data_IF_260191984901
#
_entry.id   IF_260191984901
#
_cell.length_a   1.000
_cell.length_b   1.000
_cell.length_c   1.000
_cell.angle_alpha   90.00
_cell.angle_beta   90.00
_cell.angle_gamma   90.00
#
_symmetry.space_group_name_H-M   'P 1'
#
loop_
_entity.id
_entity.type
_entity.pdbx_description
1 polymer ?
#
# COMPACT_ATOMS: atom_id res chain seq x y z
N UNK A 1 -1.65 -11.90 27.81
CA UNK A 1 -2.53 -11.51 26.93
C UNK A 1 -3.11 -13.09 27.08
N UNK A 2 -3.72 -13.45 27.44
CA UNK A 2 -4.58 -15.40 27.21
C UNK A 2 -4.66 -15.28 26.38
N UNK A 3 -4.93 -14.86 24.75
CA UNK A 3 -4.39 -14.98 23.43
C UNK A 3 -3.05 -15.73 23.22
N UNK A 4 -2.02 -15.13 24.51
CA UNK A 4 -0.53 -15.48 24.22
C UNK A 4 -0.24 -16.78 25.01
N UNK A 5 -0.88 -16.80 26.27
CA UNK A 5 -0.62 -18.03 27.40
C UNK A 5 -0.83 -19.18 26.93
N UNK A 6 -1.55 -19.73 25.68
CA UNK A 6 -1.96 -20.58 25.01
C UNK A 6 -1.29 -21.53 23.83
N UNK A 7 -0.39 -20.34 23.55
CA UNK A 7 0.53 -20.22 22.15
C UNK A 7 1.59 -21.73 21.72
N UNK A 8 2.25 -21.59 23.17
CA UNK A 8 2.92 -23.02 23.34
C UNK A 8 2.57 -24.01 23.10
N UNK A 9 1.21 -24.35 23.67
CA UNK A 9 0.48 -25.74 23.74
C UNK A 9 -0.75 -26.00 22.85
N UNK A 10 -0.64 -24.99 21.17
CA UNK A 10 -1.88 -25.06 20.32
C UNK A 10 -3.03 -25.29 20.87
N UNK A 11 -3.26 -24.98 22.22
CA UNK A 11 -4.57 -25.31 22.44
C UNK A 11 -5.72 -23.87 21.65
N UNK A 12 -6.68 -24.72 21.17
CA UNK A 12 -7.67 -23.73 20.52
C UNK A 12 -8.08 -23.09 21.17
N UNK A 13 -8.29 -21.38 20.87
CA UNK A 13 -9.07 -20.47 21.63
C UNK A 13 -10.73 -21.01 21.44
N UNK A 14 -11.03 -20.51 23.16
CA UNK A 14 -12.70 -20.92 23.12
C UNK A 14 -13.56 -20.02 22.73
N UNK A 15 -14.70 -20.57 21.98
CA UNK A 15 -15.63 -19.80 21.29
C UNK A 15 -16.62 -18.48 22.12
N UNK A 16 -15.97 -18.31 23.38
CA UNK A 16 -16.46 -17.06 24.56
C UNK A 16 -15.47 -16.36 24.12
N UNK A 17 -14.00 -16.40 24.13
CA UNK A 17 -13.16 -15.56 23.83
C UNK A 17 -12.73 -15.14 22.95
N UNK A 18 -13.66 -15.56 22.27
CA UNK A 18 -13.51 -14.93 20.14
C UNK A 18 -14.55 -14.02 20.28
N UNK A 19 -16.08 -14.48 20.90
CA UNK A 19 -17.08 -13.35 20.76
C UNK A 19 -16.70 -11.94 21.69
N UNK A 20 -16.03 -12.38 22.79
CA UNK A 20 -15.43 -11.21 23.54
C UNK A 20 -14.84 -10.72 22.91
N UNK A 21 -13.47 -11.30 21.86
CA UNK A 21 -12.41 -10.45 21.19
C UNK A 21 -13.30 -9.79 20.14
N UNK A 22 -13.91 -9.79 19.49
CA UNK A 22 -14.97 -9.65 18.73
C UNK A 22 -15.91 -8.16 19.35
N UNK A 23 -16.49 -8.22 20.38
CA UNK A 23 -17.06 -7.17 21.16
C UNK A 23 -16.10 -6.32 21.10
N UNK A 24 -14.77 -6.76 22.16
CA UNK A 24 -13.96 -5.46 22.13
C UNK A 24 -13.18 -4.80 21.08
N UNK A 25 -13.16 -5.81 20.02
CA UNK A 25 -12.48 -4.91 18.85
C UNK A 25 -13.72 -3.82 18.45
N UNK A 26 -15.00 -4.29 17.93
CA UNK A 26 -15.82 -3.16 18.01
C UNK A 26 -16.10 -1.79 19.02
N UNK A 27 -15.55 -2.14 20.04
CA UNK A 27 -15.23 -0.56 21.02
C UNK A 27 -13.80 -0.15 21.02
N UNK A 28 -12.62 -1.13 20.39
CA UNK A 28 -11.37 -0.86 20.59
C UNK A 28 -11.16 1.18 20.16
N UNK A 29 -10.57 1.59 20.65
CA UNK A 29 -10.47 3.18 20.40
C UNK A 29 -9.15 2.76 20.00
N UNK A 30 -8.44 2.86 18.52
CA UNK A 30 -7.45 3.28 17.93
C UNK A 30 -6.52 4.03 18.35
N UNK A 31 -6.71 5.29 18.98
CA UNK A 31 -6.23 6.15 19.02
C UNK A 31 -5.00 6.45 20.26
N UNK A 32 -5.19 5.51 21.00
CA UNK A 32 -4.25 4.82 22.23
C UNK A 32 -3.23 3.70 22.03
N UNK A 33 -2.80 3.80 20.23
CA UNK A 33 -2.09 2.45 19.93
C UNK A 33 -0.85 2.99 19.90
N UNK A 34 -0.03 3.01 20.71
CA UNK A 34 1.59 3.18 20.92
C UNK A 34 1.78 1.59 20.34
N UNK A 35 2.95 1.86 19.35
CA UNK A 35 3.19 0.59 18.79
C UNK A 35 3.83 -0.94 19.32
N UNK A 36 4.21 -0.89 20.26
CA UNK A 36 3.72 -2.18 21.05
C UNK A 36 2.45 -2.60 21.38
N UNK A 37 1.24 -2.16 21.33
CA UNK A 37 -0.16 -2.45 20.71
C UNK A 37 -0.56 -3.13 19.66
N UNK A 38 0.01 -2.27 18.68
CA UNK A 38 -0.24 -2.91 17.02
C UNK A 38 -0.44 -3.96 16.80
N UNK A 39 0.76 -4.70 17.06
CA UNK A 39 1.19 -6.14 17.26
C UNK A 39 0.47 -6.90 18.12
N UNK A 40 0.22 -6.57 19.09
CA UNK A 40 -0.91 -7.14 20.07
C UNK A 40 -2.29 -7.51 20.04
N UNK A 41 -3.24 -6.37 19.10
CA UNK A 41 -3.84 -6.06 18.69
C UNK A 41 -4.29 -6.80 17.63
N UNK A 42 -3.17 -6.79 16.39
CA UNK A 42 -2.78 -7.72 15.69
C UNK A 42 -3.03 -9.64 15.64
N UNK A 43 -2.98 -10.19 16.88
CA UNK A 43 -2.70 -11.02 17.14
C UNK A 43 -4.45 -11.15 17.85
N UNK A 44 -4.81 -10.48 18.22
CA UNK A 44 -6.24 -10.55 18.48
C UNK A 44 -7.29 -10.69 16.83
N UNK A 45 -6.65 -9.58 16.47
CA UNK A 45 -7.91 -9.74 14.99
C UNK A 45 -7.44 -11.09 14.49
N UNK A 46 -6.27 -11.85 14.47
CA UNK A 46 -6.01 -13.40 13.85
C UNK A 46 -7.17 -13.93 14.79
N UNK A 47 -7.46 -13.88 15.91
CA UNK A 47 -8.11 -14.88 16.64
C UNK A 47 -9.58 -15.13 16.22
N UNK A 48 -10.35 -13.61 16.79
CA UNK A 48 -11.38 -13.30 16.37
C UNK A 48 -12.11 -13.43 14.96
N UNK A 49 -11.61 -12.50 14.02
CA UNK A 49 -11.84 -12.29 12.84
C UNK A 49 -11.63 -13.65 11.83
N UNK A 50 -11.12 -14.44 12.25
CA UNK A 50 -10.58 -16.01 11.34
C UNK A 50 -11.69 -16.36 10.54
N UNK A 51 -12.07 -16.59 9.59
CA UNK A 51 -12.97 -17.50 8.49
C UNK A 51 -14.35 -16.66 8.62
N UNK A 52 -14.97 -17.63 7.92
CA UNK A 52 -16.34 -16.80 7.56
C UNK A 52 -17.53 -15.91 9.23
N UNK A 53 -17.05 -16.52 10.15
CA UNK A 53 -18.20 -15.96 11.38
C UNK A 53 -17.35 -14.60 11.26
N UNK A 54 -16.35 -14.37 11.11
CA UNK A 54 -15.33 -12.75 11.16
C UNK A 54 -15.33 -12.08 10.05
N UNK A 55 -16.36 -12.04 9.36
CA UNK A 55 -16.38 -11.40 8.07
C UNK A 55 -16.68 -10.17 8.64
N UNK A 56 -17.84 -9.82 9.33
CA UNK A 56 -18.34 -8.79 9.75
C UNK A 56 -17.92 -8.20 10.72
N UNK A 57 -17.37 -8.31 11.71
CA UNK A 57 -15.56 -8.27 12.65
C UNK A 57 -15.22 -6.84 11.92
N UNK A 58 -14.50 -8.38 11.40
CA UNK A 58 -13.51 -7.72 9.80
C UNK A 58 -13.93 -6.51 9.19
N UNK A 59 -15.32 -5.86 8.95
CA UNK A 59 -15.85 -5.39 7.66
C UNK A 59 -16.03 -4.27 8.86
N UNK A 60 -16.23 -4.39 9.63
CA UNK A 60 -16.61 -3.42 10.95
C UNK A 60 -14.88 -2.33 11.25
N UNK A 61 -14.07 -3.16 11.75
CA UNK A 61 -12.66 -2.64 11.94
C UNK A 61 -12.13 -2.33 10.96
N UNK A 62 -12.17 -2.67 9.45
CA UNK A 62 -11.70 -2.13 8.31
C UNK A 62 -12.28 -0.73 8.20
N UNK A 63 -13.68 -0.49 8.49
CA UNK A 63 -14.43 0.73 8.12
C UNK A 63 -14.05 1.88 8.91
N UNK A 64 -13.80 1.39 10.53
CA UNK A 64 -13.44 2.13 11.45
C UNK A 64 -11.84 2.72 11.05
N UNK A 65 -10.99 2.22 10.59
CA UNK A 65 -9.57 2.20 10.53
C UNK A 65 -9.46 3.37 9.35
N UNK A 66 -10.62 2.74 8.38
CA UNK A 66 -10.11 4.37 7.25
C UNK A 66 -10.66 4.90 7.81
N UNK A 67 -12.22 5.42 8.69
CA UNK A 67 -12.32 6.79 8.90
C UNK A 67 -11.38 7.51 9.05
N UNK A 68 -10.85 7.31 10.60
CA UNK A 68 -9.85 7.39 11.19
C UNK A 68 -8.70 7.84 10.60
N UNK A 69 -8.09 7.11 9.30
CA UNK A 69 -6.98 7.48 8.69
C UNK A 69 -7.25 8.33 7.81
N UNK A 70 -8.62 8.81 7.61
CA UNK A 70 -9.35 9.89 6.08
C UNK A 70 -9.05 11.11 7.35
N UNK A 71 -9.55 11.33 8.85
CA UNK A 71 -9.58 12.20 9.61
C UNK A 71 -8.08 12.53 9.83
N UNK A 72 -7.47 12.29 9.71
CA UNK A 72 -6.31 12.24 10.38
C UNK A 72 -5.97 12.28 11.96
N UNK A 73 -6.68 11.20 12.61
CA UNK A 73 -7.28 10.68 14.05
C UNK A 73 -5.87 9.84 14.05
N UNK A 74 -5.46 8.97 13.40
CA UNK A 74 -5.08 7.89 13.31
C UNK A 74 -3.81 7.64 12.11
N UNK A 75 -2.59 7.07 12.85
CA UNK A 75 -0.81 7.20 12.02
C UNK A 75 -1.29 5.94 11.54
N UNK A 76 -1.35 5.48 10.36
CA UNK A 76 -0.60 4.19 9.27
C UNK A 76 0.17 3.54 10.80
N UNK A 77 1.17 4.10 11.01
CA UNK A 77 2.48 3.71 11.41
C UNK A 77 1.83 3.04 12.56
N UNK A 78 0.76 3.25 13.54
CA UNK A 78 0.29 2.57 14.60
C UNK A 78 -0.77 1.62 14.82
N UNK A 79 -1.27 1.27 13.41
CA UNK A 79 -2.03 0.18 12.79
C UNK A 79 -1.39 -0.87 11.69
N UNK A 80 -0.37 -0.68 11.34
CA UNK A 80 0.27 -1.37 9.94
C UNK A 80 0.25 -3.00 10.50
N UNK A 81 0.39 -3.89 11.76
CA UNK A 81 0.09 -5.09 11.92
C UNK A 81 -1.18 -5.30 12.12
N UNK A 82 -2.26 -4.76 12.45
CA UNK A 82 -3.86 -4.96 12.13
C UNK A 82 -4.21 -4.91 11.13
N UNK A 83 -3.60 -3.62 9.90
CA UNK A 83 -4.11 -3.71 8.59
C UNK A 83 -3.58 -4.51 7.50
N UNK A 84 -2.43 -5.32 8.08
CA UNK A 84 -1.85 -6.13 7.07
C UNK A 84 -2.31 -7.55 7.69
N UNK A 85 -3.38 -7.71 8.68
CA UNK A 85 -3.33 -8.72 9.32
C UNK A 85 -4.95 -9.44 8.62
N UNK A 86 -5.72 -8.18 8.49
CA UNK A 86 -7.26 -7.63 8.01
C UNK A 86 -6.89 -7.82 6.49
N UNK A 87 -5.87 -7.49 5.80
CA UNK A 87 -5.36 -7.80 4.30
C UNK A 87 -5.45 -9.33 4.23
N UNK A 88 -4.72 -10.24 4.90
CA UNK A 88 -4.38 -11.66 4.61
C UNK A 88 -5.74 -12.74 4.90
N UNK A 89 -6.47 -12.24 6.25
CA UNK A 89 -7.65 -12.74 6.59
C UNK A 89 -8.75 -12.91 5.95
N UNK A 90 -9.36 -11.52 5.20
CA UNK A 90 -10.27 -11.42 4.84
C UNK A 90 -10.06 -10.19 3.68
N UNK A 91 -9.12 -10.82 2.34
CA UNK A 91 -8.70 -9.86 0.99
C UNK A 91 -9.64 -8.92 0.27
N UNK A 92 -10.55 -9.54 -0.18
CA UNK A 92 -11.77 -8.85 -0.59
C UNK A 92 -12.47 -7.60 0.32
N UNK A 93 -13.08 -7.64 1.76
CA UNK A 93 -13.21 -7.05 2.62
C UNK A 93 -12.30 -5.86 2.81
N UNK A 94 -10.95 -6.30 3.49
CA UNK A 94 -10.06 -5.38 3.05
C UNK A 94 -9.64 -4.42 2.08
N UNK A 95 -9.87 -4.89 1.17
CA UNK A 95 -9.74 -3.91 -0.78
C UNK A 95 -10.60 -3.46 -0.73
N UNK A 96 -12.43 -3.62 -0.58
CA UNK A 96 -13.61 -3.00 -0.59
C UNK A 96 -13.53 -1.58 0.35
N UNK A 97 -13.04 -2.04 1.05
CA UNK A 97 -12.85 -1.22 2.80
C UNK A 97 -12.45 0.02 2.40
N UNK A 98 -11.06 -0.20 2.13
CA UNK A 98 -9.64 0.68 1.95
C UNK A 98 -9.62 1.33 0.43
N UNK A 99 -10.02 0.66 -0.71
CA UNK A 99 -9.97 1.15 -2.12
C UNK A 99 -11.14 1.69 -2.54
N UNK A 100 -12.42 1.37 -2.51
CA UNK A 100 -13.78 2.11 -2.94
C UNK A 100 -14.39 3.21 -1.85
N UNK A 101 -13.35 3.53 -1.46
CA UNK A 101 -14.26 5.13 -0.91
C UNK A 101 -14.46 6.34 -1.84
N UNK A 102 -14.95 7.30 -1.05
CA UNK A 102 -15.52 8.36 -1.87
C UNK A 102 -14.42 9.37 -1.89
N UNK A 103 -13.35 9.23 -0.92
CA UNK A 103 -12.35 9.98 -0.77
C UNK A 103 -11.31 8.81 -0.87
N UNK A 104 -10.19 8.85 -1.78
CA UNK A 104 -8.96 8.05 -1.64
C UNK A 104 -8.03 8.56 0.15
N UNK A 105 -8.74 7.23 0.90
CA UNK A 105 -8.30 7.14 2.14
C UNK A 105 -6.86 6.81 1.50
N UNK A 106 -6.41 6.41 0.83
CA UNK A 106 -4.82 5.60 0.37
C UNK A 106 -4.16 6.53 0.21
N UNK A 107 -4.23 8.16 0.52
CA UNK A 107 -2.86 9.03 0.46
C UNK A 107 -2.21 8.92 2.00
N UNK A 108 -2.62 8.48 2.49
CA UNK A 108 -1.49 8.43 3.85
C UNK A 108 -1.47 6.89 4.26
N UNK A 109 -2.19 5.87 4.08
CA UNK A 109 -1.82 4.60 3.95
C UNK A 109 -0.90 3.75 3.55
N UNK A 110 -0.78 3.90 2.10
CA UNK A 110 -0.26 3.60 0.92
C UNK A 110 1.19 4.05 0.55
N UNK A 111 1.27 5.53 0.83
CA UNK A 111 1.95 6.21 0.16
C UNK A 111 2.95 7.17 0.83
N UNK A 112 3.09 6.68 2.36
CA UNK A 112 3.89 7.72 2.95
C UNK A 112 5.04 6.87 3.08
N UNK A 113 6.23 8.00 2.96
CA UNK A 113 7.47 7.63 2.90
C UNK A 113 7.80 6.94 4.39
N UNK A 114 6.90 6.83 5.74
CA UNK A 114 6.96 6.19 6.50
C UNK A 114 6.40 4.94 6.76
N UNK A 115 5.84 4.45 5.54
CA UNK A 115 5.13 2.95 5.44
C UNK A 115 6.09 1.82 5.35
N UNK A 116 6.54 0.95 5.96
CA UNK A 116 7.11 0.14 5.43
C UNK A 116 6.61 -0.94 4.22
N UNK A 117 5.69 -1.38 4.16
CA UNK A 117 5.07 -1.51 2.27
C UNK A 117 3.63 -1.08 2.95
N UNK A 118 3.02 -1.21 1.59
CA UNK A 118 1.60 -1.04 1.30
C UNK A 118 0.84 -2.52 1.46
N UNK A 119 0.02 -2.67 2.41
CA UNK A 119 -0.67 -3.54 3.11
C UNK A 119 -1.10 -4.59 1.79
N UNK A 120 -1.20 -4.02 0.23
CA UNK A 120 -1.80 -4.67 -0.46
C UNK A 120 -0.71 -5.44 -1.16
N UNK A 121 0.36 -4.97 -1.06
CA UNK A 121 1.44 -5.52 -1.29
C UNK A 121 1.73 -6.89 -0.91
N UNK A 122 1.06 -7.31 0.38
CA UNK A 122 1.29 -8.52 1.10
C UNK A 122 0.05 -9.86 0.64
N UNK A 123 -0.74 -9.23 -0.45
CA UNK A 123 -1.40 -10.01 -1.16
C UNK A 123 -0.53 -10.87 -2.37
N UNK A 124 -0.97 -11.80 -2.70
CA UNK A 124 -0.92 -12.91 -4.06
C UNK A 124 -1.14 -11.66 -5.38
N UNK A 125 -0.70 -12.02 -6.02
CA UNK A 125 -1.42 -11.67 -8.01
C UNK A 125 -2.38 -11.95 -8.23
N UNK A 126 -2.96 -13.11 -7.58
CA UNK A 126 -4.08 -13.78 -8.30
C UNK A 126 -5.31 -13.39 -7.11
N UNK A 127 -4.72 -12.85 -5.86
CA UNK A 127 -5.73 -12.29 -4.97
C UNK A 127 -6.19 -10.68 -5.16
N UNK A 128 -5.31 -10.14 -6.21
CA UNK A 128 -5.62 -8.68 -6.68
C UNK A 128 -6.32 -8.56 -7.61
N UNK A 129 -5.79 -9.63 -8.69
CA UNK A 129 -7.04 -9.85 -9.97
C UNK A 129 -8.33 -10.46 -9.54
N UNK A 130 -8.25 -11.36 -8.93
CA UNK A 130 -9.65 -12.01 -8.38
C UNK A 130 -10.58 -10.81 -7.89
N UNK A 131 -10.07 -10.15 -7.23
CA UNK A 131 -10.61 -8.82 -7.14
C UNK A 131 -11.00 -7.28 -7.40
N UNK A 132 -9.89 -7.70 -8.09
CA UNK A 132 -10.29 -5.99 -9.96
C UNK A 132 -10.95 -6.51 -10.67
N UNK A 133 -11.18 -7.55 -10.95
CA UNK A 133 -11.75 -8.63 -12.38
C UNK A 133 -13.42 -8.13 -12.36
N UNK A 134 -13.70 -7.99 -10.78
CA UNK A 134 -15.16 -8.38 -10.66
C UNK A 134 -16.12 -6.60 -11.15
N UNK A 135 -15.03 -5.35 -11.06
CA UNK A 135 -15.21 -4.21 -11.52
C UNK A 135 -14.28 -3.76 -12.23
N UNK A 136 -13.24 -3.74 -13.72
CA UNK A 136 -12.07 -3.57 -14.07
C UNK A 136 -11.72 -2.41 -14.27
N UNK A 137 -12.70 -1.29 -14.71
CA UNK A 137 -12.92 -0.31 -15.01
C UNK A 137 -12.87 0.95 -13.70
N UNK A 138 -13.51 0.06 -12.47
CA UNK A 138 -12.81 1.25 -11.33
C UNK A 138 -12.08 0.72 -10.49
N UNK A 139 -11.61 -0.56 -10.47
CA UNK A 139 -10.68 -1.29 -9.50
C UNK A 139 -9.32 -1.69 -9.95
N UNK A 140 -8.93 -1.33 -11.46
CA UNK A 140 -7.99 -1.44 -11.25
C UNK A 140 -6.75 -0.26 -10.84
N UNK A 141 -7.93 0.69 -11.66
CA UNK A 141 -7.26 2.21 -11.66
C UNK A 141 -6.63 2.15 -9.53
N UNK A 142 -7.35 1.37 -8.85
CA UNK A 142 -7.60 2.28 -7.50
C UNK A 142 -6.60 1.17 -7.00
N UNK A 143 -6.16 0.01 -7.59
CA UNK A 143 -4.69 -0.32 -7.32
C UNK A 143 -3.84 -0.19 -7.44
N UNK A 144 -3.71 0.68 -8.62
CA UNK A 144 -2.64 1.47 -9.32
C UNK A 144 -2.65 2.31 -8.43
N UNK A 145 -3.28 3.21 -8.28
CA UNK A 145 -3.15 4.60 -7.17
C UNK A 145 -2.36 3.90 -5.69
N UNK A 146 -2.72 3.20 -5.82
CA UNK A 146 -2.04 2.55 -3.93
C UNK A 146 -0.91 1.44 -3.97
N UNK A 147 -0.40 1.18 -5.31
CA UNK A 147 0.85 0.49 -5.61
C UNK A 147 2.26 0.93 -5.79
N UNK A 148 2.93 0.81 -5.20
CA UNK A 148 4.91 1.07 -5.43
C UNK A 148 5.04 0.23 -6.89
N UNK A 149 5.28 1.36 -7.93
CA UNK A 149 6.14 0.54 -9.00
C UNK A 149 7.22 0.31 -8.91
N UNK A 150 8.17 0.88 -8.04
CA UNK A 150 9.75 0.86 -8.04
C UNK A 150 9.71 -0.30 -6.22
N UNK A 151 10.12 -1.04 -6.81
CA UNK A 151 10.54 -1.61 -5.17
C UNK A 151 10.98 -1.55 -3.91
N UNK A 152 10.13 -1.13 -2.65
CA UNK A 152 10.69 -1.13 -1.48
C UNK A 152 11.33 -2.08 -0.58
N UNK A 153 12.48 -1.15 -0.17
CA UNK A 153 12.82 -2.34 1.17
C UNK A 153 12.81 -1.75 2.27
N UNK A 154 12.45 -1.74 3.07
CA UNK A 154 11.60 -1.30 4.90
C UNK A 154 11.34 0.23 4.38
N UNK A 155 12.36 1.26 4.49
CA UNK A 155 12.26 2.60 4.34
C UNK A 155 12.58 3.45 3.11
N UNK A 156 13.42 2.38 2.60
CA UNK A 156 14.01 3.12 1.18
C UNK A 156 12.90 2.29 -0.17
N UNK A 157 13.03 3.55 -0.94
CA UNK A 157 12.28 3.25 -2.57
C UNK A 157 13.49 3.16 -2.88
N UNK A 158 13.57 1.72 -3.53
CA UNK A 158 14.38 1.11 -4.62
C UNK A 158 14.23 1.65 -5.98
N UNK A 159 15.27 1.77 -7.06
CA UNK A 159 14.81 1.69 -8.33
C UNK A 159 14.33 0.89 -9.48
N UNK A 160 14.65 -0.62 -8.63
CA UNK A 160 14.19 -1.60 -9.72
C UNK A 160 12.07 -1.89 -9.63
N UNK A 161 12.09 -2.30 -10.76
CA UNK A 161 10.46 -2.43 -10.66
C UNK A 161 9.79 -3.54 -9.82
N UNK A 162 8.77 -2.77 -9.40
CA UNK A 162 7.95 -4.36 -8.28
C UNK A 162 7.04 -5.36 -9.30
N UNK A 163 8.10 -6.80 -9.20
CA UNK A 163 7.32 -8.05 -10.07
C UNK A 163 5.51 -7.83 -9.81
N UNK A 164 5.21 -7.38 -8.99
CA UNK A 164 3.60 -7.66 -8.47
C UNK A 164 3.27 -6.34 -9.22
N UNK A 165 3.45 -5.07 -9.47
CA UNK A 165 3.17 -4.19 -10.38
C UNK A 165 2.87 -4.28 -11.85
N UNK A 166 4.54 -5.12 -12.14
CA UNK A 166 4.06 -5.31 -13.66
C UNK A 166 2.98 -6.63 -14.10
N UNK A 167 3.46 -7.08 -12.91
CA UNK A 167 2.49 -8.49 -13.49
C UNK A 167 0.90 -7.92 -13.56
N UNK A 168 0.50 -7.05 -12.41
CA UNK A 168 -0.95 -6.27 -12.32
C UNK A 168 -0.96 -5.57 -13.85
N UNK A 169 -0.36 -4.62 -14.22
CA UNK A 169 0.14 -4.03 -15.09
C UNK A 169 -0.24 -4.64 -16.50
N UNK A 170 0.50 -5.96 -16.45
CA UNK A 170 0.11 -6.60 -17.74
C UNK A 170 -1.19 -7.47 -17.87
N UNK A 171 -2.10 -7.75 -16.71
CA UNK A 171 -3.26 -7.70 -16.99
C UNK A 171 -4.47 -6.46 -16.60
N UNK A 172 -3.96 -5.31 -16.71
CA UNK A 172 -4.85 -4.26 -16.57
C UNK A 172 -5.82 -3.73 -18.18
N UNK A 173 -7.18 -3.91 -17.94
CA UNK A 173 -7.89 -3.59 -19.36
C UNK A 173 -7.40 -2.02 -20.01
N UNK A 174 -7.32 -0.94 -18.90
CA UNK A 174 -5.95 0.05 -18.94
C UNK A 174 -5.43 0.21 -18.44
N UNK A 175 -4.37 0.28 -19.19
CA UNK A 175 -2.87 0.07 -18.63
C UNK A 175 -2.63 2.01 -18.04
N UNK A 176 -3.32 2.85 -18.85
CA UNK A 176 -3.19 4.62 -18.68
C UNK A 176 -3.47 4.72 -17.17
N UNK A 177 -4.98 4.27 -17.12
CA UNK A 177 -5.38 4.73 -15.84
C UNK A 177 -4.64 4.11 -14.55
N UNK A 178 -4.32 2.58 -15.20
CA UNK A 178 -3.37 1.99 -13.93
C UNK A 178 -2.21 2.62 -13.87
N UNK A 179 -1.41 3.09 -14.33
CA UNK A 179 -0.48 3.51 -14.14
C UNK A 179 -0.60 5.01 -13.57
N UNK A 180 -1.50 5.40 -13.78
CA UNK A 180 -2.20 6.72 -13.44
C UNK A 180 -1.29 8.07 -13.79
N UNK A 181 -1.22 8.53 -12.64
CA UNK A 181 -0.45 10.21 -12.96
C UNK A 181 1.10 9.98 -12.49
N UNK A 182 1.96 10.68 -13.84
CA UNK A 182 3.27 10.50 -13.70
C UNK A 182 4.22 10.82 -12.47
N UNK A 183 3.59 11.91 -12.03
CA UNK A 183 4.91 12.11 -10.40
C UNK A 183 4.99 11.34 -9.63
N UNK A 184 3.38 10.51 -9.14
CA UNK A 184 3.38 9.76 -8.21
C UNK A 184 4.19 8.19 -8.22
N UNK A 185 4.00 8.17 -9.97
CA UNK A 185 4.61 6.75 -10.32
C UNK A 185 5.53 6.70 -10.49
N UNK A 186 6.78 8.12 -10.73
CA UNK A 186 8.55 7.88 -11.12
C UNK A 186 8.98 8.70 -10.27
N UNK A 187 8.09 9.79 -9.49
CA UNK A 187 9.12 10.69 -8.87
C UNK A 187 9.31 9.88 -7.18
N UNK A 188 10.64 9.93 -7.16
CA UNK A 188 10.61 9.10 -5.23
C UNK A 188 10.44 9.83 -4.34
N UNK A 189 9.74 9.69 -3.61
CA UNK A 189 9.48 10.46 -2.30
C UNK A 189 10.58 10.50 -1.26
N UNK A 190 11.62 9.96 -0.80
CA UNK A 190 12.89 10.13 -0.26
C UNK A 190 14.01 9.35 -1.42
N UNK A 191 14.82 10.18 -1.15
CA UNK A 191 16.19 9.55 -2.03
C UNK A 191 17.24 10.09 -1.01
N UNK A 192 18.70 9.02 -1.27
CA UNK A 192 19.69 9.96 -0.89
C UNK A 192 20.64 10.42 -2.14
N UNK A 193 21.60 11.59 -2.08
CA UNK A 193 22.11 12.19 -3.33
C UNK A 193 21.24 12.91 -4.19
N UNK A 194 21.99 12.79 -5.66
CA UNK A 194 21.24 13.31 -6.72
C UNK A 194 19.95 12.68 -7.12
N UNK A 195 19.22 13.17 -7.15
CA UNK A 195 17.40 13.05 -7.83
C UNK A 195 17.79 12.79 -9.02
N UNK A 196 18.62 14.08 -9.73
CA UNK A 196 18.63 13.58 -11.07
C UNK A 196 19.11 11.94 -11.67
N UNK A 197 19.92 11.95 -10.89
CA UNK A 197 20.69 10.26 -11.44
C UNK A 197 19.63 8.91 -11.08
N UNK A 198 18.67 9.36 -9.64
CA UNK A 198 17.53 8.56 -9.37
C UNK A 198 16.47 8.84 -10.41
N UNK A 199 15.90 9.75 -11.05
CA UNK A 199 14.91 9.69 -11.40
C UNK A 199 15.79 9.14 -13.08
N UNK A 200 16.76 9.17 -13.24
CA UNK A 200 17.68 9.02 -14.98
C UNK A 200 17.25 6.86 -14.55
N UNK A 201 18.02 6.28 -13.59
CA UNK A 201 18.14 4.86 -13.17
C UNK A 201 16.70 4.54 -12.94
N UNK A 202 15.46 5.06 -12.88
CA UNK A 202 14.42 5.10 -12.68
C UNK A 202 13.48 5.18 -14.15
N UNK A 203 13.77 6.28 -15.33
CA UNK A 203 13.66 6.51 -16.56
C UNK A 203 14.28 5.25 -17.26
N UNK A 204 15.37 4.50 -17.15
CA UNK A 204 15.94 3.44 -17.89
C UNK A 204 15.41 1.86 -17.40
N UNK A 205 14.30 1.97 -16.33
CA UNK A 205 13.70 0.95 -15.66
C UNK A 205 12.69 0.97 -16.15
N UNK A 206 12.08 1.59 -16.19
CA UNK A 206 10.76 1.91 -17.20
C UNK A 206 10.62 1.67 -18.56
N UNK A 207 11.38 2.26 -19.09
CA UNK A 207 12.17 1.92 -20.30
C UNK A 207 11.69 0.38 -21.28
N UNK A 208 12.59 -0.42 -20.23
CA UNK A 208 11.99 -1.76 -20.30
C UNK A 208 10.83 -2.31 -20.31
N UNK A 209 9.77 -1.75 -20.02
CA UNK A 209 8.27 -1.92 -20.31
C UNK A 209 7.68 -1.53 -21.50
N UNK A 210 8.15 -1.03 -22.40
CA UNK A 210 7.56 -0.52 -23.55
C UNK A 210 7.34 -1.20 -25.16
N UNK A 211 7.46 -2.66 -24.50
CA UNK A 211 7.16 -3.83 -25.33
C UNK A 211 5.83 -3.56 -25.66
N UNK A 212 5.50 -3.43 -24.61
CA UNK A 212 3.58 -2.98 -24.28
C UNK A 212 2.92 -1.71 -25.55
N UNK A 213 2.60 -1.70 -26.43
CA UNK A 213 1.75 -0.59 -26.96
C UNK A 213 1.04 0.64 -26.03
N UNK A 214 0.33 0.00 -25.15
CA UNK A 214 -0.43 0.82 -24.53
C UNK A 214 0.61 1.38 -23.52
N UNK A 215 1.66 0.87 -23.12
CA UNK A 215 2.42 1.49 -21.81
C UNK A 215 3.32 2.46 -22.76
N UNK A 216 3.76 2.17 -23.70
CA UNK A 216 4.05 3.16 -24.89
C UNK A 216 3.53 4.39 -25.09
N UNK A 217 2.47 4.31 -25.44
CA UNK A 217 1.51 5.54 -25.27
C UNK A 217 1.57 6.35 -24.42
N UNK A 218 1.28 5.62 -23.00
CA UNK A 218 1.32 6.83 -22.24
C UNK A 218 2.51 6.41 -21.95
N UNK A 219 3.87 6.19 -22.14
CA UNK A 219 5.28 6.80 -21.67
C UNK A 219 5.56 7.90 -22.77
N UNK A 220 5.17 7.98 -23.66
CA UNK A 220 5.15 8.86 -24.77
C UNK A 220 5.04 10.24 -24.64
N UNK A 221 3.76 10.60 -23.16
CA UNK A 221 3.38 11.77 -22.79
C UNK A 221 3.91 11.85 -21.68
N UNK A 222 4.17 11.19 -20.98
CA UNK A 222 5.44 11.41 -19.75
C UNK A 222 6.97 11.78 -19.71
N UNK A 223 7.32 10.92 -20.68
CA UNK A 223 8.89 10.86 -21.12
C UNK A 223 9.56 12.66 -21.81
N UNK A 224 8.68 13.47 -22.18
CA UNK A 224 9.41 14.59 -21.89
C UNK A 224 9.11 15.56 -20.94
N UNK A 225 8.21 15.38 -19.95
CA UNK A 225 7.89 15.59 -18.45
C UNK A 225 8.81 15.25 -17.39
N UNK A 226 9.79 13.76 -17.70
CA UNK A 226 10.69 13.06 -16.90
C UNK A 226 11.57 13.58 -17.20
N UNK A 227 12.48 13.58 -18.74
CA UNK A 227 13.09 14.47 -18.99
C UNK A 227 13.54 15.93 -18.46
N UNK A 228 12.42 16.49 -18.41
CA UNK A 228 12.40 18.09 -17.89
C UNK A 228 12.80 18.11 -16.06
N UNK A 229 12.25 16.74 -16.05
CA UNK A 229 12.66 17.47 -14.28
C UNK A 229 14.39 16.83 -14.04
N UNK A 230 14.52 15.70 -14.79
CA UNK A 230 16.12 15.22 -14.96
C UNK A 230 17.05 16.93 -15.19
N UNK A 231 16.26 17.63 -16.24
CA UNK A 231 17.41 18.22 -16.37
C UNK A 231 17.40 19.39 -15.80
N UNK A 232 16.21 19.79 -15.15
CA UNK A 232 15.94 21.06 -13.96
C UNK A 232 16.88 20.98 -12.75
N UNK A 233 16.98 19.51 -12.40
CA UNK A 233 17.32 19.06 -11.01
C UNK A 233 18.96 19.15 -11.02
N UNK A 234 20.10 18.94 -12.63
CA UNK A 234 20.93 18.94 -13.01
C UNK A 234 21.52 19.86 -12.80
N UNK A 235 20.70 21.19 -12.70
CA UNK A 235 21.15 22.95 -12.87
C UNK A 235 20.78 23.19 -11.73
N UNK A 236 20.09 22.60 -11.04
CA UNK A 236 20.24 22.96 -9.24
C UNK A 236 20.95 22.37 -8.85
N UNK A 237 21.76 21.17 -8.95
CA UNK A 237 22.87 20.83 -8.31
C UNK A 237 24.26 21.16 -8.66
N UNK A 238 24.48 21.83 -10.01
CA UNK A 238 25.59 22.07 -10.39
C UNK A 238 25.43 23.97 -10.01
N UNK A 239 24.08 24.69 -9.67
CA UNK A 239 24.31 25.85 -9.23
C UNK A 239 24.98 26.06 -7.56
N UNK A 240 24.56 24.91 -6.78
CA UNK A 240 24.78 24.77 -5.56
C UNK A 240 25.95 24.41 -5.36
N UNK A 241 26.79 23.67 -6.51
CA UNK A 241 28.40 23.44 -6.47
C UNK A 241 29.23 24.62 -6.22
N UNK A 242 28.63 25.61 -7.18
CA UNK A 242 29.49 26.76 -7.56
C UNK A 242 29.21 27.64 -6.72
N UNK A 243 28.33 27.71 -5.81
CA UNK A 243 28.23 28.49 -4.67
C UNK A 243 28.74 28.32 -3.08
N UNK A 244 29.74 26.85 -3.30
CA UNK A 244 30.43 27.06 -1.97
C UNK A 244 32.08 26.82 -2.44
N UNK A 245 32.51 27.53 -3.55
CA UNK A 245 33.60 27.50 -4.23
C UNK A 245 34.10 29.20 -3.97
#
# INVERSE_FOLDING_TARGET
MRFYAGRDEKVPVSQALVDLGRDLLLRYDFDDAQGMRDHNVAGVVKETCAGAAGQDTARAVCLSLRDRVDDYSLSYGDVHDVVRTLFKLHPEIALDSFLLGSRPVARSLFVSGFTRFPPIESLSAETIRAWADQDPAVRYPRVGEVMSLFRREEYEEGNDLSPLFVDLLSTAPDKAAFLGEPRRRLHPRSYGGSLADVLKVRKESFETLLDDPDVAAWYANVRPILEGWISNQRREDGEAEESFE
#
